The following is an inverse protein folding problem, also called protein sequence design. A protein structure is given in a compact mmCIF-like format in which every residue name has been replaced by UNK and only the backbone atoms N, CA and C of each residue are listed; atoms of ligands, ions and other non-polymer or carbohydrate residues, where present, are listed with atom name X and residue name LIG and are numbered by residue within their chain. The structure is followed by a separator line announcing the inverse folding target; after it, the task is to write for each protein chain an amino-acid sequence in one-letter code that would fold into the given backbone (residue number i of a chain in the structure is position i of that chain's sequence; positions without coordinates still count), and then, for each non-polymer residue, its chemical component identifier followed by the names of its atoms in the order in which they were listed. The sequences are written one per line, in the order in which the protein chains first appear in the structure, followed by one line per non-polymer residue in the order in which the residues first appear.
data_IF_098273492657
#
_entry.id   IF_098273492657
#
_cell.length_a   1.000
_cell.length_b   1.000
_cell.length_c   1.000
_cell.angle_alpha   90.00
_cell.angle_beta   90.00
_cell.angle_gamma   90.00
#
_symmetry.space_group_name_H-M   'P 1'
#
loop_
_entity.id
_entity.type
_entity.pdbx_description
1 polymer ?
#
# COMPACT_ATOMS: atom_id res chain seq x y z
N UNK A 1 -18.79 -27.95 17.52
CA UNK A 1 -18.07 -27.37 18.54
C UNK A 1 -17.32 -26.23 18.57
N UNK A 2 -17.13 -25.16 18.70
CA UNK A 2 -18.05 -24.50 19.79
C UNK A 2 -17.33 -22.93 19.39
N UNK A 3 -18.29 -21.61 19.08
CA UNK A 3 -17.66 -20.47 19.27
C UNK A 3 -17.25 -20.15 20.62
N UNK A 4 -16.11 -19.32 20.70
CA UNK A 4 -15.27 -18.90 21.70
C UNK A 4 -15.49 -17.24 21.27
N UNK A 5 -16.76 -16.71 21.67
CA UNK A 5 -16.73 -15.09 21.66
C UNK A 5 -16.21 -14.43 23.14
N UNK A 6 -15.76 -13.90 23.19
CA UNK A 6 -15.54 -12.50 24.18
C UNK A 6 -15.54 -12.49 25.44
N UNK A 7 -15.02 -12.13 25.98
CA UNK A 7 -14.80 -11.15 27.96
C UNK A 7 -13.92 -12.32 28.48
N UNK A 8 -12.96 -12.19 28.99
CA UNK A 8 -12.54 -11.81 30.34
C UNK A 8 -11.21 -10.64 29.91
N UNK A 9 -11.72 -9.62 30.76
CA UNK A 9 -12.03 -8.87 31.90
C UNK A 9 -10.69 -8.87 32.50
N UNK A 10 -10.24 -7.04 32.46
CA UNK A 10 -9.73 -6.42 33.91
C UNK A 10 -8.28 -6.67 34.11
N UNK A 11 -7.33 -5.35 33.83
CA UNK A 11 -7.79 -4.41 35.19
C UNK A 11 -6.83 -2.91 34.59
N UNK A 12 -7.42 -2.25 34.45
CA UNK A 12 -6.35 -0.96 35.26
C UNK A 12 -8.11 0.52 34.58
N UNK A 13 -8.24 0.50 35.84
CA UNK A 13 -9.55 1.81 35.85
C UNK A 13 -8.41 2.42 36.20
N UNK A 14 -8.74 3.73 35.46
CA UNK A 14 -7.56 5.18 35.43
C UNK A 14 -8.53 6.62 34.29
N UNK A 15 -8.95 6.78 35.52
CA UNK A 15 -9.81 8.36 34.54
C UNK A 15 -10.12 8.83 33.53
N UNK A 16 -11.72 9.13 33.51
CA UNK A 16 -12.11 9.57 32.63
C UNK A 16 -11.67 11.00 31.91
N UNK A 17 -11.69 10.77 30.51
CA UNK A 17 -11.22 11.93 29.63
C UNK A 17 -11.65 11.09 28.29
N UNK A 18 -12.79 11.55 27.59
CA UNK A 18 -13.09 11.04 26.39
C UNK A 18 -12.30 10.98 25.01
N UNK A 19 -11.96 10.30 24.19
CA UNK A 19 -10.91 10.02 23.52
C UNK A 19 -12.27 9.33 22.58
N UNK A 20 -12.72 9.93 21.42
CA UNK A 20 -12.99 9.06 20.26
C UNK A 20 -11.44 8.62 19.93
N UNK A 21 -11.18 7.32 19.78
CA UNK A 21 -9.84 7.45 18.91
C UNK A 21 -10.17 7.34 17.55
N UNK A 22 -10.83 8.23 17.19
CA UNK A 22 -10.94 8.64 15.76
C UNK A 22 -9.37 8.75 14.96
N UNK A 23 -8.41 8.43 14.77
CA UNK A 23 -7.86 8.36 13.91
C UNK A 23 -8.36 7.85 12.51
N UNK A 24 -8.83 9.01 12.62
CA UNK A 24 -9.51 9.14 11.02
C UNK A 24 -8.66 9.86 10.11
N UNK A 25 -7.87 10.09 9.68
CA UNK A 25 -6.97 10.58 9.04
C UNK A 25 -7.19 10.04 7.94
N UNK A 26 -8.41 11.15 7.36
CA UNK A 26 -8.74 11.56 6.24
C UNK A 26 -8.07 12.92 5.83
N UNK A 27 -6.61 12.81 5.92
CA UNK A 27 -5.93 14.06 5.27
C UNK A 27 -5.44 13.07 3.43
N UNK A 28 -6.43 13.44 2.80
CA UNK A 28 -6.09 13.89 1.07
C UNK A 28 -4.68 14.07 1.52
N UNK A 29 -4.09 13.57 1.48
CA UNK A 29 -2.52 13.84 1.47
C UNK A 29 -2.64 13.79 -0.49
N UNK A 30 -2.24 15.01 -1.20
CA UNK A 30 -1.97 15.13 -2.66
C UNK A 30 -0.87 14.20 -2.74
N UNK A 31 -1.02 12.84 -2.56
CA UNK A 31 0.00 11.82 -3.23
C UNK A 31 -0.22 11.93 -4.63
N UNK A 32 1.12 12.35 -5.03
CA UNK A 32 1.44 12.03 -5.89
C UNK A 32 2.04 10.72 -6.78
N UNK A 33 2.13 10.50 -7.87
CA UNK A 33 2.99 9.65 -8.62
C UNK A 33 4.04 9.75 -7.88
N UNK A 34 4.89 10.61 -7.99
CA UNK A 34 6.43 10.57 -7.06
C UNK A 34 6.03 9.83 -5.94
N UNK A 35 5.27 10.41 -5.12
CA UNK A 35 5.31 10.02 -3.48
C UNK A 35 5.36 8.11 -3.74
N UNK A 36 4.55 7.76 -4.83
CA UNK A 36 4.30 6.05 -4.55
C UNK A 36 5.94 5.53 -5.47
N UNK A 37 6.46 6.16 -5.85
CA UNK A 37 7.50 5.64 -6.51
C UNK A 37 8.46 5.71 -5.58
N UNK A 38 8.20 7.05 -4.46
CA UNK A 38 9.58 7.12 -3.41
C UNK A 38 9.44 6.04 -2.62
N UNK A 39 8.24 5.42 -2.21
CA UNK A 39 7.08 4.44 -1.32
C UNK A 39 7.66 2.56 -2.00
N UNK A 40 7.59 2.95 -3.06
CA UNK A 40 7.88 1.61 -4.20
C UNK A 40 9.71 1.63 -3.74
N UNK A 41 10.26 2.16 -3.63
CA UNK A 41 11.54 2.34 -3.90
C UNK A 41 12.00 1.95 -2.18
N UNK A 42 12.01 2.53 -1.02
CA UNK A 42 12.16 1.96 -0.47
C UNK A 42 11.32 0.81 0.36
N UNK A 43 9.76 0.41 -0.23
CA UNK A 43 10.03 -0.94 0.20
C UNK A 43 10.47 -1.81 -0.83
N UNK A 44 10.96 -1.62 -2.23
CA UNK A 44 11.82 -3.06 -2.71
C UNK A 44 13.19 -2.72 -1.93
N UNK A 45 13.74 -1.91 -1.48
CA UNK A 45 14.87 -2.06 -1.12
C UNK A 45 15.14 -2.23 0.59
N UNK A 46 14.14 -2.10 0.87
CA UNK A 46 13.75 -3.04 2.46
C UNK A 46 13.89 -4.49 2.57
N UNK A 47 13.07 -4.83 1.07
CA UNK A 47 12.97 -6.20 0.32
C UNK A 47 14.14 -6.99 -0.21
N UNK A 48 15.27 -6.35 -0.57
CA UNK A 48 16.45 -7.26 -0.63
C UNK A 48 16.75 -6.23 -1.99
N UNK A 49 16.08 -5.45 -2.89
CA UNK A 49 16.93 -5.24 -4.06
C UNK A 49 17.53 -4.35 -4.24
N UNK A 50 18.53 -4.54 -4.91
CA UNK A 50 20.04 -3.68 -4.85
C UNK A 50 18.80 -2.03 -5.92
N UNK A 51 19.73 -1.00 -5.05
CA UNK A 51 18.87 0.21 -5.07
C UNK A 51 19.13 0.22 -6.64
N UNK A 52 19.84 0.41 -7.38
CA UNK A 52 19.40 0.35 -9.00
C UNK A 52 18.44 -0.30 -9.43
N UNK A 53 18.29 -1.86 -9.33
CA UNK A 53 17.04 -2.55 -9.65
C UNK A 53 15.84 -2.11 -9.05
N UNK A 54 15.96 -1.82 -7.76
CA UNK A 54 14.45 -1.04 -7.39
C UNK A 54 14.53 0.33 -7.36
N UNK A 55 14.82 0.88 -8.54
CA UNK A 55 14.98 2.34 -8.94
C UNK A 55 14.16 2.02 -10.50
N UNK A 56 14.75 1.04 -11.30
CA UNK A 56 13.86 0.80 -12.32
C UNK A 56 12.68 -0.22 -12.52
N UNK A 57 12.53 -0.55 -11.37
CA UNK A 57 11.58 -1.48 -11.00
C UNK A 57 10.22 -0.50 -11.08
N UNK A 58 10.49 0.37 -10.05
CA UNK A 58 10.00 1.38 -9.36
C UNK A 58 9.45 2.44 -10.50
N UNK A 59 10.54 2.51 -11.17
CA UNK A 59 9.99 3.62 -12.55
C UNK A 59 9.27 3.13 -13.78
N UNK A 60 9.29 1.62 -14.10
CA UNK A 60 8.59 1.01 -14.78
C UNK A 60 7.11 0.48 -14.22
N UNK A 61 7.32 0.57 -12.87
CA UNK A 61 5.87 0.62 -12.34
C UNK A 61 4.86 1.34 -12.01
N UNK A 62 5.39 2.70 -12.04
CA UNK A 62 5.27 3.93 -12.10
C UNK A 62 4.60 4.92 -13.70
N UNK A 63 5.57 4.28 -14.33
CA UNK A 63 5.05 4.78 -15.98
C UNK A 63 4.32 4.42 -16.47
N UNK A 64 3.88 2.68 -16.26
CA UNK A 64 2.47 2.17 -16.69
C UNK A 64 1.55 2.28 -16.39
N UNK A 65 1.18 2.34 -14.82
CA UNK A 65 0.49 3.05 -13.94
C UNK A 65 0.26 4.68 -14.43
N UNK A 66 0.67 5.20 -14.55
CA UNK A 66 0.54 6.53 -15.10
C UNK A 66 0.09 6.50 -16.91
N UNK A 67 0.44 6.03 -17.37
CA UNK A 67 -0.51 5.71 -18.86
C UNK A 67 -1.64 5.24 -18.97
N UNK A 68 -2.55 4.67 -17.79
CA UNK A 68 -3.80 3.58 -17.34
C UNK A 68 -4.30 4.80 -16.28
N UNK A 69 -3.52 5.35 -16.02
CA UNK A 69 -4.47 5.91 -14.58
C UNK A 69 -4.23 7.48 -14.39
N UNK A 70 -5.17 8.06 -14.18
CA UNK A 70 -5.23 9.61 -13.24
C UNK A 70 -4.24 9.48 -11.67
N UNK A 71 -3.82 10.30 -11.23
CA UNK A 71 -3.40 10.19 -9.95
C UNK A 71 -4.63 10.00 -9.10
N UNK A 72 -5.54 10.08 -9.05
CA UNK A 72 -7.13 10.02 -8.46
C UNK A 72 -7.64 9.28 -8.33
N UNK A 73 -7.82 8.30 -9.74
CA UNK A 73 -8.24 6.68 -9.98
C UNK A 73 -7.43 6.07 -9.62
N UNK A 74 -6.14 6.06 -9.54
CA UNK A 74 -4.72 5.40 -9.06
C UNK A 74 -4.85 5.22 -7.70
N UNK A 75 -5.11 6.29 -7.08
CA UNK A 75 -5.46 6.62 -5.52
C UNK A 75 -6.56 5.34 -4.91
N UNK A 76 -7.42 5.60 -5.74
CA UNK A 76 -8.82 4.68 -5.70
C UNK A 76 -8.40 2.85 -5.64
N UNK A 77 -8.00 2.89 -6.52
CA UNK A 77 -7.78 1.59 -7.09
C UNK A 77 -6.20 0.89 -5.34
N UNK A 78 -5.61 1.84 -4.60
CA UNK A 78 -4.51 1.66 -3.97
C UNK A 78 -5.96 1.28 -2.61
N UNK A 79 -6.89 2.26 -2.43
CA UNK A 79 -7.26 2.05 -1.54
C UNK A 79 -8.59 0.90 -1.66
N UNK A 80 -8.90 0.73 -2.63
CA UNK A 80 -9.36 -0.86 -3.09
C UNK A 80 -9.07 -2.18 -2.99
N UNK A 81 -8.00 -1.76 -3.17
CA UNK A 81 -6.33 -3.39 -3.42
C UNK A 81 -6.79 -3.76 -1.82
N UNK A 82 -7.39 -3.13 -1.53
CA UNK A 82 -6.56 -3.34 0.41
C UNK A 82 -7.85 -4.43 0.84
N UNK A 83 -9.18 -4.47 0.20
CA UNK A 83 -10.40 -5.22 0.04
C UNK A 83 -10.52 -6.26 -0.91
N UNK A 84 -10.24 -6.05 -2.47
CA UNK A 84 -10.81 -6.32 -3.16
C UNK A 84 -9.33 -7.30 -4.29
N UNK A 85 -9.40 -8.40 -4.25
CA UNK A 85 -8.20 -9.01 -4.88
C UNK A 85 -8.22 -8.94 -6.09
N UNK A 86 -9.70 -9.03 -6.69
CA UNK A 86 -9.06 -8.55 -8.21
C UNK A 86 -8.32 -7.73 -8.53
N UNK A 87 -8.78 -6.33 -7.92
CA UNK A 87 -7.81 -4.88 -8.04
C UNK A 87 -6.62 -5.53 -7.62
N UNK A 88 -6.52 -5.90 -6.08
CA UNK A 88 -4.76 -5.89 -6.12
C UNK A 88 -3.83 -7.14 -6.74
N UNK A 89 -4.42 -8.06 -7.38
CA UNK A 89 -3.79 -8.74 -8.61
C UNK A 89 -4.25 -7.46 -9.92
N UNK A 90 -4.63 -6.94 -10.09
CA UNK A 90 -4.03 -6.18 -11.47
C UNK A 90 -3.15 -5.27 -10.86
N UNK A 91 -2.70 -4.45 -9.88
CA UNK A 91 -1.94 -3.91 -9.63
C UNK A 91 -0.57 -4.78 -9.24
N UNK A 92 -0.80 -5.74 -8.93
CA UNK A 92 0.51 -6.26 -8.75
C UNK A 92 1.15 -7.25 -10.37
N UNK A 93 0.08 -7.42 -10.70
CA UNK A 93 0.63 -7.69 -12.28
C UNK A 93 1.36 -6.82 -13.26
N UNK A 94 1.24 -5.30 -12.77
CA UNK A 94 1.80 -4.05 -13.83
C UNK A 94 3.22 -4.02 -13.12
N UNK A 95 3.60 -4.51 -11.73
CA UNK A 95 4.29 -4.50 -11.04
C UNK A 95 5.80 -5.91 -11.61
N UNK A 96 4.77 -7.07 -11.24
CA UNK A 96 5.84 -8.07 -11.84
C UNK A 96 6.01 -7.73 -13.54
N UNK A 97 5.12 -7.33 -13.95
CA UNK A 97 5.84 -6.87 -15.85
C UNK A 97 6.93 -6.00 -15.42
N UNK A 98 7.17 -5.82 -14.99
CA UNK A 98 8.30 -4.76 -14.47
C UNK A 98 9.49 -5.27 -14.02
N UNK A 99 9.25 -6.28 -13.39
CA UNK A 99 9.87 -7.17 -12.41
C UNK A 99 10.92 -8.11 -13.30
N UNK A 100 10.25 -8.96 -14.44
CA UNK A 100 10.37 -9.32 -15.39
C UNK A 100 11.73 -8.76 -16.50
N UNK A 101 11.69 -7.98 -16.62
CA UNK A 101 12.48 -6.81 -17.34
C UNK A 101 14.12 -6.49 -16.77
N UNK A 102 13.81 -6.69 -15.14
CA UNK A 102 14.69 -6.11 -14.25
C UNK A 102 15.93 -7.52 -13.89
N UNK A 103 15.36 -8.69 -13.92
CA UNK A 103 15.84 -10.30 -13.58
C UNK A 103 16.76 -10.53 -14.96
N UNK A 104 16.63 -10.35 -16.02
CA UNK A 104 16.80 -10.84 -17.44
C UNK A 104 18.52 -9.92 -17.50
N UNK A 105 18.66 -8.62 -16.88
CA UNK A 105 19.92 -7.85 -17.60
C UNK A 105 21.37 -8.24 -16.72
#
# INVERSE_FOLDING_TARGET
MQKVSLLVLSSVLGVLIGHPSMYAQNSASRVSFDDYRKECLQQATQQGLAVASANDLCNCTMSKIRSQYTIQQFQTLVQKSKNDRATAQRLSSIGESCLDSVLYE
#
